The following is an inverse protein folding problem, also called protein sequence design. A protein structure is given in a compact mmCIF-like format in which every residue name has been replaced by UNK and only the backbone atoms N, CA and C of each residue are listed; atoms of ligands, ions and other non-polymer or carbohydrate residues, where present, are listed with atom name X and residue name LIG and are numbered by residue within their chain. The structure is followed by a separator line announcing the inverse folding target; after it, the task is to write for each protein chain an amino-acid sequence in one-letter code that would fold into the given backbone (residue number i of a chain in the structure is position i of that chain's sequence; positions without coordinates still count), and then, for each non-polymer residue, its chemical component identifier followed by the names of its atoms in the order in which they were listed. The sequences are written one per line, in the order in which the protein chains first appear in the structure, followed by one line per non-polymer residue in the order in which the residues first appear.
data_IF_203044785916
#
_entry.id   IF_203044785916
#
_cell.length_a   1.000
_cell.length_b   1.000
_cell.length_c   1.000
_cell.angle_alpha   90.00
_cell.angle_beta   90.00
_cell.angle_gamma   90.00
#
_symmetry.space_group_name_H-M   'P 1'
#
loop_
_entity.id
_entity.type
_entity.pdbx_description
1 polymer ?
#
# COMPACT_ATOMS: atom_id res chain seq x y z
N UNK A 1 6.78 16.10 -26.60
CA UNK A 1 8.27 16.43 -25.59
C UNK A 1 7.56 15.73 -24.27
N UNK A 2 7.81 14.52 -23.92
CA UNK A 2 7.55 13.97 -22.57
C UNK A 2 8.52 14.40 -21.50
N UNK A 3 8.07 14.98 -20.43
CA UNK A 3 8.43 15.59 -19.84
C UNK A 3 9.05 14.17 -18.67
N UNK A 4 10.03 13.34 -18.65
CA UNK A 4 10.49 12.39 -17.38
C UNK A 4 10.45 13.10 -16.43
N UNK A 5 9.41 13.31 -15.80
CA UNK A 5 8.87 13.65 -13.93
C UNK A 5 9.92 13.05 -13.49
N UNK A 6 10.44 14.17 -12.61
CA UNK A 6 11.41 13.57 -11.35
C UNK A 6 10.57 12.85 -10.57
N UNK A 7 10.64 11.24 -10.67
CA UNK A 7 10.12 10.51 -9.16
C UNK A 7 10.41 10.63 -8.24
N UNK A 8 9.69 10.80 -7.51
CA UNK A 8 10.31 11.28 -5.84
C UNK A 8 9.82 9.75 -5.02
N UNK A 9 11.06 9.14 -4.68
CA UNK A 9 10.39 8.03 -3.51
C UNK A 9 10.59 8.20 -2.11
N UNK A 10 9.54 7.55 -1.23
CA UNK A 10 9.86 7.98 0.11
C UNK A 10 10.90 6.36 0.69
N UNK A 11 11.67 7.29 1.83
CA UNK A 11 12.33 6.39 2.47
C UNK A 11 12.65 6.43 3.89
N UNK A 12 12.27 5.35 4.44
CA UNK A 12 12.62 5.79 5.95
C UNK A 12 14.13 5.82 6.52
N UNK A 13 14.28 7.00 6.96
CA UNK A 13 15.63 7.39 7.44
C UNK A 13 16.17 6.64 8.33
N UNK A 14 16.32 5.05 8.08
CA UNK A 14 17.08 4.23 9.18
C UNK A 14 18.20 3.51 8.40
N UNK A 15 19.46 3.90 8.96
CA UNK A 15 20.52 3.04 8.17
C UNK A 15 20.71 1.60 8.79
N UNK A 16 21.35 0.63 7.90
CA UNK A 16 21.24 -0.81 7.85
C UNK A 16 22.07 -1.07 8.87
N UNK A 17 22.81 0.03 9.27
CA UNK A 17 24.95 -0.33 9.34
C UNK A 17 24.34 -0.03 11.66
N UNK A 18 22.94 0.79 11.84
CA UNK A 18 22.42 0.31 13.09
C UNK A 18 22.37 -0.89 13.57
N UNK A 19 21.97 -1.91 12.80
CA UNK A 19 21.66 -3.67 13.13
C UNK A 19 23.19 -4.22 13.39
N UNK A 20 24.05 -3.67 12.51
CA UNK A 20 26.11 -4.17 12.60
C UNK A 20 26.22 -3.49 13.83
N UNK A 21 26.16 -2.17 14.12
CA UNK A 21 26.46 -1.71 15.20
C UNK A 21 26.28 -3.00 16.58
N UNK A 22 25.12 -3.10 16.97
CA UNK A 22 24.29 -3.97 17.61
C UNK A 22 24.75 -5.21 17.82
N UNK A 23 24.96 -5.78 16.62
CA UNK A 23 25.83 -7.54 16.43
C UNK A 23 27.36 -6.87 16.81
N UNK A 24 28.01 -6.29 16.15
CA UNK A 24 29.21 -6.09 16.53
C UNK A 24 29.79 -6.09 18.40
N UNK A 25 28.62 -5.09 19.14
CA UNK A 25 28.70 -5.15 20.31
C UNK A 25 28.51 -6.38 20.99
N UNK A 26 27.46 -6.98 20.72
CA UNK A 26 26.73 -8.55 21.43
C UNK A 26 28.42 -9.03 21.03
N UNK A 27 29.06 -9.61 19.69
CA UNK A 27 30.28 -10.41 19.40
C UNK A 27 31.00 -9.90 20.00
N UNK A 28 31.83 -8.41 20.54
CA UNK A 28 32.20 -8.37 21.28
C UNK A 28 32.80 -8.57 22.95
N UNK A 29 31.31 -8.67 23.50
CA UNK A 29 30.91 -8.64 24.26
C UNK A 29 31.09 -10.37 24.77
N UNK A 30 30.64 -11.29 23.88
CA UNK A 30 30.46 -12.76 23.61
C UNK A 30 32.03 -13.62 23.96
N UNK A 31 32.52 -12.66 22.88
CA UNK A 31 34.35 -12.82 22.94
C UNK A 31 35.38 -12.37 24.63
N UNK A 32 34.17 -11.67 25.24
CA UNK A 32 35.21 -10.98 26.68
C UNK A 32 35.94 -9.66 26.60
N UNK A 33 35.39 -8.76 25.80
CA UNK A 33 35.97 -7.50 25.24
C UNK A 33 35.37 -6.72 25.97
N UNK A 34 35.75 -5.64 26.33
CA UNK A 34 34.94 -4.69 27.54
C UNK A 34 34.77 -3.34 26.33
N UNK A 35 33.22 -3.67 25.83
CA UNK A 35 32.66 -2.36 24.86
C UNK A 35 32.43 -0.93 25.87
N UNK A 36 32.93 -0.28 25.21
CA UNK A 36 32.90 1.51 25.92
C UNK A 36 31.52 1.56 26.40
N UNK A 37 30.68 1.87 27.64
CA UNK A 37 29.43 1.78 27.54
C UNK A 37 28.46 3.05 26.62
N UNK A 38 29.11 4.20 26.18
CA UNK A 38 28.10 4.99 25.72
C UNK A 38 27.89 4.24 24.29
N UNK A 39 28.86 3.18 23.52
CA UNK A 39 28.40 2.40 22.38
C UNK A 39 27.32 1.59 22.78
N UNK A 40 27.60 0.87 23.93
CA UNK A 40 26.77 0.02 24.54
C UNK A 40 25.12 0.81 24.24
N UNK A 41 24.88 1.33 24.96
CA UNK A 41 24.25 2.37 24.77
C UNK A 41 23.28 2.80 23.78
N UNK A 42 24.18 3.09 22.55
CA UNK A 42 23.65 3.70 21.56
C UNK A 42 23.34 2.24 20.98
N UNK A 43 23.93 1.46 20.46
CA UNK A 43 23.58 0.00 20.18
C UNK A 43 22.16 -0.52 20.81
N UNK A 44 21.81 -0.08 21.78
CA UNK A 44 20.54 -0.66 22.30
C UNK A 44 19.18 0.20 22.16
N UNK A 45 19.63 1.45 21.99
CA UNK A 45 18.68 2.07 21.98
C UNK A 45 18.36 2.14 20.38
N UNK A 46 19.19 1.95 19.48
CA UNK A 46 19.05 1.56 18.34
C UNK A 46 18.42 0.48 17.85
N UNK A 47 18.60 -0.47 18.99
CA UNK A 47 17.71 -1.78 18.85
C UNK A 47 16.50 -1.95 18.76
N UNK A 48 16.63 -0.66 20.14
CA UNK A 48 14.84 -0.75 20.50
C UNK A 48 14.08 0.11 19.74
N UNK A 49 14.72 1.11 18.77
CA UNK A 49 13.54 1.38 17.48
C UNK A 49 13.85 0.69 16.17
N UNK A 50 14.30 -0.32 16.38
CA UNK A 50 14.24 -1.06 15.20
C UNK A 50 13.72 -1.82 14.93
N UNK A 51 12.50 -2.28 15.76
CA UNK A 51 10.78 -3.22 15.16
C UNK A 51 9.83 -1.16 14.47
N UNK A 52 9.96 -0.61 14.68
CA UNK A 52 9.28 0.22 14.29
C UNK A 52 9.84 0.88 13.00
N UNK A 53 10.78 0.74 12.81
CA UNK A 53 11.70 1.22 11.47
C UNK A 53 11.36 0.29 10.60
N UNK A 54 11.65 -1.00 10.80
CA UNK A 54 11.07 -2.35 9.93
C UNK A 54 9.59 -1.99 9.00
N UNK A 55 9.07 -1.78 10.48
CA UNK A 55 7.25 -2.05 9.97
C UNK A 55 7.61 -0.97 9.11
N UNK A 56 7.55 0.35 9.08
CA UNK A 56 8.02 1.18 8.33
C UNK A 56 8.67 1.61 7.17
N UNK A 57 9.16 0.74 7.19
CA UNK A 57 9.82 0.08 5.68
C UNK A 57 9.00 -0.50 4.70
N UNK A 58 8.56 -1.89 5.71
CA UNK A 58 7.58 -2.68 4.87
C UNK A 58 6.29 -1.90 4.45
N UNK A 59 5.32 -0.90 5.08
CA UNK A 59 4.66 -0.54 5.09
C UNK A 59 4.49 0.37 3.75
N UNK A 60 6.05 1.39 3.39
CA UNK A 60 6.03 2.25 2.70
C UNK A 60 6.65 1.16 1.20
N UNK A 61 7.01 -0.11 1.19
CA UNK A 61 7.36 -0.66 0.14
C UNK A 61 5.62 -1.67 -0.11
N UNK A 62 5.57 -1.49 0.70
CA UNK A 62 4.14 -2.04 0.19
C UNK A 62 3.25 -1.10 -0.18
N UNK A 63 2.80 0.06 0.21
CA UNK A 63 2.40 1.03 -0.45
C UNK A 63 3.00 1.51 -1.90
N UNK A 64 4.52 1.17 -2.33
CA UNK A 64 5.12 1.74 -3.47
C UNK A 64 4.67 0.15 -4.46
N UNK A 65 4.49 -1.00 -3.95
CA UNK A 65 4.20 -2.20 -4.66
C UNK A 65 3.01 -2.05 -5.19
N UNK A 66 1.63 -2.00 -4.16
CA UNK A 66 0.26 -1.49 -4.50
C UNK A 66 0.30 -0.43 -5.56
N UNK A 67 1.28 0.41 -5.66
CA UNK A 67 1.23 1.91 -6.57
C UNK A 67 1.75 1.12 -7.68
N UNK A 68 2.30 0.71 -7.54
CA UNK A 68 2.94 -0.47 -9.31
C UNK A 68 2.00 -1.34 -9.79
N UNK A 69 1.24 -1.83 -9.32
CA UNK A 69 0.18 -2.88 -9.74
C UNK A 69 -1.21 -2.27 -10.33
N UNK A 70 -1.38 -0.70 -9.99
CA UNK A 70 -2.27 0.08 -10.80
C UNK A 70 -1.90 0.94 -11.38
N UNK A 71 -0.66 1.30 -11.84
CA UNK A 71 0.32 2.18 -12.74
C UNK A 71 -0.12 2.50 -14.52
N UNK A 72 -0.12 1.23 -14.70
CA UNK A 72 -0.91 1.03 -15.80
C UNK A 72 -2.46 0.80 -16.37
N UNK A 73 -3.39 0.60 -14.70
CA UNK A 73 -4.70 0.66 -15.18
C UNK A 73 -5.70 1.49 -14.98
N UNK A 74 -5.66 3.08 -15.89
CA UNK A 74 -6.38 4.14 -15.86
C UNK A 74 -7.60 4.16 -15.34
N UNK A 75 -8.33 2.93 -15.96
CA UNK A 75 -9.79 2.88 -14.99
C UNK A 75 -9.93 2.98 -13.54
N UNK A 76 -8.77 2.37 -12.48
CA UNK A 76 -8.37 2.10 -11.22
C UNK A 76 -8.03 3.47 -10.84
N UNK A 77 -7.38 4.07 -11.49
CA UNK A 77 -6.60 5.28 -10.67
C UNK A 77 -8.03 6.46 -9.38
N UNK A 78 -8.65 6.38 -10.70
CA UNK A 78 -9.77 7.44 -9.82
C UNK A 78 -10.63 6.91 -8.76
N UNK A 79 -10.88 5.67 -9.11
CA UNK A 79 -11.54 4.67 -7.63
C UNK A 79 -10.98 4.72 -6.33
N UNK A 80 -9.37 4.74 -6.51
CA UNK A 80 -8.43 4.54 -5.76
C UNK A 80 -7.92 6.40 -5.04
N UNK A 81 -8.40 6.89 -5.18
CA UNK A 81 -7.49 8.14 -5.11
C UNK A 81 -8.51 8.60 -3.71
N UNK A 82 -9.29 8.34 -3.35
CA UNK A 82 -9.55 8.78 -1.85
C UNK A 82 -8.53 8.04 -0.84
N UNK A 83 -8.79 6.41 -1.00
CA UNK A 83 -7.89 5.92 -0.19
C UNK A 83 -5.96 6.32 -0.43
N UNK A 84 -5.87 6.67 -1.51
CA UNK A 84 -4.27 7.36 -1.58
C UNK A 84 -4.03 8.56 -0.94
N UNK A 85 -5.11 9.16 -1.26
CA UNK A 85 -5.41 10.86 -0.04
C UNK A 85 -5.04 10.35 1.17
N UNK A 86 -5.88 9.24 1.61
CA UNK A 86 -5.93 8.94 3.50
C UNK A 86 -4.34 8.71 3.61
N UNK A 87 -3.65 7.81 2.92
CA UNK A 87 -1.92 7.83 2.74
C UNK A 87 -1.17 8.51 2.99
N UNK A 88 -1.27 9.59 1.81
CA UNK A 88 -0.45 10.64 2.05
C UNK A 88 -0.60 11.17 2.67
N UNK A 89 -1.92 11.92 3.61
CA UNK A 89 -2.24 12.51 5.12
C UNK A 89 -1.29 11.67 6.24
N UNK A 90 -1.41 10.55 6.20
CA UNK A 90 -0.80 9.93 7.26
C UNK A 90 0.77 9.71 7.19
N UNK A 91 1.20 9.75 6.00
CA UNK A 91 2.87 10.19 5.75
C UNK A 91 3.31 11.48 5.95
N UNK A 92 1.93 12.22 5.25
CA UNK A 92 2.32 13.95 6.01
C UNK A 92 2.86 14.16 7.76
N UNK A 93 1.74 13.56 8.32
CA UNK A 93 1.71 13.40 9.77
C UNK A 93 2.69 12.77 10.21
N UNK A 94 3.32 11.96 9.92
CA UNK A 94 4.59 11.56 9.71
C UNK A 94 6.31 11.98 9.64
N UNK A 95 5.93 12.40 8.72
CA UNK A 95 6.70 13.30 8.31
C UNK A 95 7.67 14.39 9.78
N UNK A 96 6.98 14.94 10.25
CA UNK A 96 7.20 15.90 11.49
C UNK A 96 7.39 15.16 12.82
N UNK A 97 7.39 14.10 12.97
CA UNK A 97 8.03 12.86 13.55
C UNK A 97 9.25 12.86 13.64
N UNK A 98 9.79 12.73 14.89
CA UNK A 98 10.87 11.79 15.71
C UNK A 98 11.49 10.71 16.39
N UNK A 99 12.40 9.82 16.27
CA UNK A 99 12.16 8.78 16.24
C UNK A 99 12.36 8.74 18.48
N UNK A 100 12.54 9.72 18.90
CA UNK A 100 11.76 9.56 20.51
C UNK A 100 10.42 9.91 20.80
N UNK A 101 9.75 10.36 20.05
CA UNK A 101 8.24 10.61 20.08
C UNK A 101 7.61 9.57 20.71
N UNK A 102 6.84 9.94 21.59
CA UNK A 102 6.15 8.98 22.32
C UNK A 102 4.83 8.75 21.13
N UNK A 103 4.71 9.64 21.02
CA UNK A 103 3.43 8.93 19.43
C UNK A 103 4.26 8.16 18.39
N UNK A 104 5.28 7.56 18.18
CA UNK A 104 6.17 7.11 17.02
C UNK A 104 5.32 5.07 17.42
N UNK A 105 5.02 4.67 18.21
CA UNK A 105 4.30 3.38 18.30
C UNK A 105 2.69 3.57 17.96
N UNK A 106 2.02 4.67 17.88
CA UNK A 106 0.14 4.61 17.43
C UNK A 106 0.61 4.95 16.03
N UNK A 107 1.57 6.04 15.61
CA UNK A 107 1.59 6.39 14.45
C UNK A 107 1.88 5.02 13.82
N UNK A 108 3.04 4.27 13.75
CA UNK A 108 3.27 2.95 12.99
C UNK A 108 2.43 2.17 12.98
N UNK A 109 1.53 1.79 13.72
CA UNK A 109 0.34 0.90 13.79
C UNK A 109 -0.34 1.57 12.74
N UNK A 110 -1.20 2.70 12.82
CA UNK A 110 -1.83 3.28 12.17
C UNK A 110 -1.77 3.62 10.66
N UNK A 111 -0.30 3.93 10.37
CA UNK A 111 0.23 3.82 8.60
C UNK A 111 0.09 2.28 8.31
N UNK A 112 0.89 1.51 9.21
CA UNK A 112 0.64 0.57 8.49
C UNK A 112 -0.73 0.18 8.42
N UNK A 113 -1.84 -0.34 9.13
CA UNK A 113 -3.38 -0.30 8.72
C UNK A 113 -4.09 0.29 7.93
N UNK A 114 -3.27 1.58 7.40
CA UNK A 114 -4.04 2.69 6.26
C UNK A 114 -3.76 1.97 5.03
N UNK A 115 -2.31 1.62 5.22
CA UNK A 115 -1.68 0.89 3.99
C UNK A 115 -1.76 -0.11 3.05
N UNK A 116 -2.35 -1.36 4.73
CA UNK A 116 -2.94 -2.59 4.49
C UNK A 116 -4.29 -2.34 3.72
N UNK A 117 -5.01 -1.29 4.32
CA UNK A 117 -6.50 -0.91 3.92
C UNK A 117 -6.46 -0.87 2.24
N UNK A 118 -5.56 -0.08 2.27
CA UNK A 118 -5.21 0.77 0.70
C UNK A 118 -4.87 -1.06 0.08
N UNK A 119 -4.09 -1.53 -0.17
CA UNK A 119 -3.76 -2.82 -0.63
C UNK A 119 -5.15 -3.84 -0.28
N UNK A 120 -5.49 -4.15 0.51
CA UNK A 120 -6.66 -4.69 0.06
C UNK A 120 -7.96 -4.39 -0.56
N UNK A 121 -8.01 -3.26 -0.62
CA UNK A 121 -9.36 -2.15 -1.60
C UNK A 121 -8.40 -2.52 -3.02
N UNK A 122 -7.54 -2.22 -3.62
CA UNK A 122 -6.66 -2.07 -4.61
C UNK A 122 -6.91 -3.63 -5.03
N UNK A 123 -6.73 -4.90 -4.23
CA UNK A 123 -6.41 -5.97 -4.95
C UNK A 123 -8.19 -6.41 -4.89
N UNK A 124 -8.77 -6.38 -4.08
CA UNK A 124 -10.49 -6.57 -4.52
C UNK A 124 -10.86 -5.83 -5.71
N UNK A 125 -10.37 -4.88 -5.76
CA UNK A 125 -10.84 -3.76 -7.45
C UNK A 125 -10.17 -4.62 -8.71
N UNK A 126 -8.96 -5.04 -8.32
CA UNK A 126 -8.20 -5.70 -9.20
C UNK A 126 -9.14 -6.76 -9.70
N UNK A 127 -9.99 -7.55 -8.63
CA UNK A 127 -10.18 -9.40 -8.70
C UNK A 127 -11.89 -8.64 -9.52
N UNK A 128 -12.66 -7.77 -9.53
CA UNK A 128 -13.74 -7.27 -9.36
C UNK A 128 -13.63 -6.54 -11.13
N UNK A 129 -12.60 -5.94 -11.48
CA UNK A 129 -12.40 -5.86 -12.82
C UNK A 129 -11.82 -6.76 -13.74
N UNK A 130 -11.15 -7.54 -13.28
CA UNK A 130 -11.10 -9.31 -14.06
C UNK A 130 -11.75 -9.60 -14.22
N UNK A 131 -13.08 -9.99 -13.69
CA UNK A 131 -14.04 -10.55 -13.62
C UNK A 131 -15.27 -9.75 -14.24
N UNK A 132 -14.85 -8.71 -14.51
CA UNK A 132 -16.01 -7.78 -15.61
C UNK A 132 -15.09 -7.64 -16.86
N UNK A 133 -13.99 -8.16 -17.11
CA UNK A 133 -13.13 -7.97 -18.12
C UNK A 133 -13.83 -9.38 -19.25
N UNK A 134 -13.18 -10.41 -18.01
CA UNK A 134 -14.30 -11.34 -18.24
C UNK A 134 -15.67 -11.87 -19.14
N UNK A 135 -16.83 -11.22 -18.07
CA UNK A 135 -18.31 -11.00 -18.38
C UNK A 135 -18.05 -10.16 -19.54
N UNK A 136 -17.56 -9.34 -19.92
CA UNK A 136 -17.91 -8.57 -21.12
C UNK A 136 -17.64 -9.42 -22.86
N UNK A 137 -16.02 -9.84 -22.57
CA UNK A 137 -15.53 -10.93 -23.01
C UNK A 137 -16.58 -11.66 -23.61
N UNK A 138 -17.45 -12.49 -22.64
CA UNK A 138 -18.61 -13.44 -22.93
C UNK A 138 -20.06 -13.14 -23.22
N UNK A 139 -19.90 -11.60 -23.46
CA UNK A 139 -20.75 -11.10 -24.19
C UNK A 139 -20.34 -10.91 -25.39
N UNK A 140 -19.27 -10.69 -26.23
CA UNK A 140 -18.91 -10.76 -27.43
C UNK A 140 -18.45 -12.28 -27.65
N UNK A 141 -19.02 -13.13 -27.25
CA UNK A 141 -18.72 -14.60 -27.98
C UNK A 141 -19.94 -15.53 -27.85
N UNK A 142 -20.92 -14.84 -27.02
CA UNK A 142 -22.09 -15.14 -26.58
C UNK A 142 -23.48 -15.96 -27.84
N UNK A 143 -23.67 -16.48 -27.61
CA UNK A 143 -25.39 -16.98 -28.88
C UNK A 143 -26.06 -15.96 -28.64
N UNK A 144 -26.09 -15.66 -29.62
CA UNK A 144 -27.19 -14.22 -29.69
C UNK A 144 -28.91 -15.08 -29.13
N UNK A 145 -28.99 -14.95 -28.08
CA UNK A 145 -30.15 -15.56 -27.28
C UNK A 145 -30.44 -15.06 -26.17
N UNK A 146 -31.35 -14.50 -25.61
CA UNK A 146 -32.22 -13.98 -24.70
C UNK A 146 -31.50 -13.83 -23.32
N UNK A 147 -31.26 -15.29 -23.16
CA UNK A 147 -31.54 -15.59 -22.04
C UNK A 147 -29.63 -15.87 -21.60
N UNK A 148 -28.89 -16.03 -22.47
CA UNK A 148 -27.50 -15.34 -22.19
C UNK A 148 -27.00 -14.26 -22.11
N UNK A 149 -27.49 -13.72 -22.43
CA UNK A 149 -27.01 -11.97 -22.77
C UNK A 149 -27.63 -11.58 -21.30
N UNK A 150 -29.06 -12.45 -20.93
CA UNK A 150 -29.73 -11.95 -19.55
C UNK A 150 -28.63 -12.11 -18.71
N UNK A 151 -28.34 -13.45 -18.13
CA UNK A 151 -27.55 -14.26 -17.75
C UNK A 151 -26.49 -12.77 -17.78
N UNK A 152 -25.33 -12.89 -18.04
CA UNK A 152 -24.09 -12.37 -18.63
C UNK A 152 -24.45 -10.81 -17.80
N UNK A 153 -25.36 -10.22 -18.21
CA UNK A 153 -25.59 -8.44 -17.70
C UNK A 153 -25.98 -8.70 -16.22
N UNK A 154 -26.68 -9.70 -15.94
CA UNK A 154 -27.22 -9.49 -14.58
C UNK A 154 -26.18 -9.89 -13.73
N UNK A 155 -24.61 -10.47 -13.92
CA UNK A 155 -23.81 -11.15 -13.05
C UNK A 155 -22.42 -9.76 -13.09
N UNK A 156 -22.64 -8.95 -14.21
CA UNK A 156 -21.44 -7.59 -14.06
C UNK A 156 -22.57 -6.43 -13.72
N UNK A 157 -23.85 -6.89 -13.48
CA UNK A 157 -24.99 -5.64 -12.75
C UNK A 157 -24.54 -6.20 -10.98
N UNK A 158 -24.29 -6.93 -10.84
CA UNK A 158 -24.18 -7.61 -8.93
C UNK A 158 -22.25 -7.69 -9.04
N UNK A 159 -21.68 -7.48 -9.78
CA UNK A 159 -20.32 -6.77 -9.57
C UNK A 159 -20.38 -5.42 -9.50
N UNK A 160 -20.69 -4.97 -9.94
CA UNK A 160 -21.47 -3.15 -9.85
C UNK A 160 -21.78 -2.72 -8.96
N UNK A 161 -22.65 -3.50 -8.15
CA UNK A 161 -23.59 -3.55 -6.61
C UNK A 161 -22.19 -3.70 -5.70
N UNK A 162 -21.91 -5.10 -6.04
CA UNK A 162 -20.63 -5.19 -4.95
C UNK A 162 -19.50 -3.73 -4.84
N UNK A 163 -19.36 -3.27 -5.67
CA UNK A 163 -18.18 -2.45 -5.92
C UNK A 163 -19.14 -1.34 -5.04
N UNK A 164 -20.16 -0.91 -5.49
CA UNK A 164 -21.05 0.15 -4.86
C UNK A 164 -21.53 -0.06 -3.12
N UNK A 165 -21.49 -0.98 -2.68
CA UNK A 165 -21.50 -1.50 -1.30
C UNK A 165 -19.99 -0.97 -0.53
N UNK A 166 -18.70 -0.76 -1.63
CA UNK A 166 -17.21 -0.64 -0.89
C UNK A 166 -16.61 0.45 -0.44
N UNK A 167 -18.25 1.78 -0.90
CA UNK A 167 -17.63 3.33 -0.96
C UNK A 167 -16.50 3.57 -1.43
N UNK A 168 -15.93 3.44 -2.66
CA UNK A 168 -14.98 3.48 -3.65
C UNK A 168 -14.89 5.27 -3.97
N UNK A 169 -14.22 5.60 -4.48
CA UNK A 169 -14.37 7.18 -4.57
C UNK A 169 -14.54 7.03 -6.07
N UNK A 170 -15.15 8.09 -6.84
CA UNK A 170 -15.79 8.30 -8.20
C UNK A 170 -16.09 7.19 -9.16
N UNK A 171 -17.08 6.16 -8.22
CA UNK A 171 -17.71 5.35 -8.79
C UNK A 171 -18.40 5.62 -10.10
N UNK A 172 -18.92 6.47 -9.96
CA UNK A 172 -20.02 6.99 -10.80
C UNK A 172 -19.68 7.36 -12.03
N UNK A 173 -18.43 7.84 -12.09
CA UNK A 173 -17.89 8.19 -13.48
C UNK A 173 -16.97 6.54 -14.47
N UNK A 174 -16.85 5.78 -13.41
CA UNK A 174 -16.20 4.34 -13.59
C UNK A 174 -17.57 3.50 -14.32
N UNK A 175 -18.86 3.83 -13.64
CA UNK A 175 -20.16 3.51 -14.55
C UNK A 175 -20.58 3.50 -15.47
N UNK A 176 -19.82 4.64 -15.43
CA UNK A 176 -20.57 5.80 -17.01
C UNK A 176 -19.29 5.56 -18.12
N UNK A 177 -18.65 4.95 -18.05
CA UNK A 177 -17.37 4.69 -18.83
C UNK A 177 -17.30 3.13 -18.92
N UNK A 178 -17.92 2.66 -18.72
CA UNK A 178 -18.62 0.88 -18.78
C UNK A 178 -19.80 0.71 -19.46
N UNK A 179 -20.61 1.66 -19.31
CA UNK A 179 -21.84 1.53 -20.19
C UNK A 179 -22.09 2.18 -21.66
N UNK A 180 -20.43 2.97 -22.07
CA UNK A 180 -20.35 3.65 -22.83
C UNK A 180 -19.41 2.43 -24.11
#
# INVERSE_FOLDING_TARGET
SSKTGTILKLKVNFLPEIITLYKEVRNLKNLGFRVPLAIVNKAHQANQLYPFAISLIESVRTYERTLEKIRDKASIIPLVAGLRRDVLNQVSEGMALVWESYKLDPYVQKLSEVVLLFQEKVEDLLAVEEQISVDARSLETCPYSAVSLADILSRLQRAIDDLSLRQYSNLHLWVQRLDE
#
